data_IF_871766361463
#
_entry.id   IF_871766361463
#
_cell.length_a   1.000
_cell.length_b   1.000
_cell.length_c   1.000
_cell.angle_alpha   90.00
_cell.angle_beta   90.00
_cell.angle_gamma   90.00
#
_symmetry.space_group_name_H-M   'P 1'
#
loop_
_entity.id
_entity.type
_entity.pdbx_description
1 polymer ?
#
# COMPACT_ATOMS: atom_id res chain seq x y z
N UNK A 1 9.53 18.89 19.87
CA UNK A 1 7.85 18.84 19.62
C UNK A 1 7.37 17.54 19.25
N UNK A 2 6.25 17.13 20.07
CA UNK A 2 5.67 15.93 19.89
C UNK A 2 5.47 15.26 18.41
N UNK A 3 6.79 14.09 18.50
CA UNK A 3 6.48 13.55 17.02
C UNK A 3 5.55 12.68 16.90
N UNK A 4 4.70 13.55 16.03
CA UNK A 4 3.32 12.77 15.49
C UNK A 4 3.85 12.19 14.38
N UNK A 5 3.67 10.83 14.43
CA UNK A 5 3.38 9.54 13.62
C UNK A 5 2.38 9.33 12.87
N UNK A 6 1.70 9.24 11.51
CA UNK A 6 0.49 9.18 11.08
C UNK A 6 0.53 7.44 11.28
N UNK A 7 -0.33 7.60 12.14
CA UNK A 7 -1.59 5.79 12.61
C UNK A 7 -2.68 5.81 11.26
N UNK A 8 -2.05 5.25 10.12
CA UNK A 8 -3.31 4.74 9.27
C UNK A 8 -4.64 3.63 9.48
N UNK A 9 -5.56 4.08 9.38
CA UNK A 9 -6.47 3.34 9.58
C UNK A 9 -6.93 2.13 8.80
N UNK A 10 -6.12 0.39 9.17
CA UNK A 10 -6.85 -0.37 8.06
C UNK A 10 -8.19 -0.89 8.41
N UNK A 11 -9.02 -0.49 7.82
CA UNK A 11 -10.54 -1.11 8.23
C UNK A 11 -10.78 -2.38 8.40
N UNK A 12 -9.61 -3.20 7.50
CA UNK A 12 -10.15 -4.80 7.58
C UNK A 12 -8.74 -5.62 8.44
N UNK A 13 -8.21 -4.82 9.72
CA UNK A 13 -7.20 -5.02 10.57
C UNK A 13 -7.65 -6.49 10.97
N UNK A 14 -9.15 -6.49 11.65
CA UNK A 14 -9.67 -7.51 12.38
C UNK A 14 -10.10 -8.26 11.68
N UNK A 15 -10.22 -8.24 10.07
CA UNK A 15 -11.10 -9.72 9.29
C UNK A 15 -10.15 -10.69 9.26
N UNK A 16 -11.08 -11.59 9.86
CA UNK A 16 -10.38 -13.17 10.07
C UNK A 16 -9.78 -13.76 8.68
N UNK A 17 -8.76 -13.95 8.27
CA UNK A 17 -7.63 -14.43 7.36
C UNK A 17 -6.92 -13.19 6.49
N UNK A 18 -7.22 -12.19 6.97
CA UNK A 18 -6.68 -10.45 5.95
C UNK A 18 -5.24 -9.91 7.24
N UNK A 19 -4.87 -11.01 8.13
CA UNK A 19 -3.96 -10.63 9.25
C UNK A 19 -2.84 -10.75 8.70
N UNK A 20 -2.41 -11.27 7.53
CA UNK A 20 -0.87 -11.17 6.81
C UNK A 20 -0.90 -10.48 5.70
N UNK A 21 -0.60 -9.48 6.20
CA UNK A 21 -0.07 -8.27 5.04
C UNK A 21 1.20 -8.74 4.20
N UNK A 22 1.28 -8.42 3.15
CA UNK A 22 2.32 -8.44 2.21
C UNK A 22 3.42 -8.32 2.87
N UNK A 23 3.58 -7.68 3.17
CA UNK A 23 5.32 -7.17 3.95
C UNK A 23 4.84 -7.31 5.60
N UNK A 24 5.84 -7.26 6.90
CA UNK A 24 5.67 -6.95 8.58
C UNK A 24 5.36 -5.30 8.80
N UNK A 25 4.62 -4.87 9.38
CA UNK A 25 4.12 -3.74 9.75
C UNK A 25 5.22 -2.53 9.80
N UNK A 26 6.37 -3.36 10.40
CA UNK A 26 7.91 -2.20 10.74
C UNK A 26 8.22 -1.91 8.79
N UNK A 27 8.63 -2.96 8.51
CA UNK A 27 9.18 -2.99 7.17
C UNK A 27 8.07 -1.84 6.27
N UNK A 28 6.76 -1.85 6.62
CA UNK A 28 6.05 -0.91 5.84
C UNK A 28 6.09 0.19 5.75
N UNK A 29 6.05 0.90 7.37
CA UNK A 29 6.37 1.81 7.72
C UNK A 29 8.19 2.54 7.26
N UNK A 30 8.83 1.63 6.86
CA UNK A 30 10.20 2.39 6.72
C UNK A 30 10.33 2.55 5.09
N UNK A 31 10.12 1.50 4.56
CA UNK A 31 10.03 1.31 3.45
C UNK A 31 9.36 0.82 2.28
N UNK A 32 7.94 0.81 2.54
CA UNK A 32 6.85 1.10 1.85
C UNK A 32 7.10 1.91 0.02
N UNK A 33 7.42 2.68 0.07
CA UNK A 33 7.71 3.89 -1.18
C UNK A 33 8.35 2.87 -2.66
N UNK A 34 9.37 2.10 -1.35
CA UNK A 34 10.71 1.24 -1.84
C UNK A 34 10.05 0.49 -2.52
N UNK A 35 9.38 -0.65 -1.97
CA UNK A 35 8.41 -1.85 -2.39
C UNK A 35 7.44 -1.31 -3.58
N UNK A 36 6.75 -0.28 -3.81
CA UNK A 36 5.52 0.29 -4.48
C UNK A 36 6.89 0.79 -6.15
N UNK A 37 7.67 1.27 -5.55
CA UNK A 37 8.48 1.45 -6.82
C UNK A 37 9.08 0.34 -7.33
N UNK A 38 9.71 -0.65 -6.86
CA UNK A 38 10.41 -2.08 -7.86
C UNK A 38 8.81 -2.35 -7.56
N UNK A 39 7.87 -2.74 -7.33
CA UNK A 39 6.42 -3.43 -7.98
C UNK A 39 6.17 -2.95 -9.81
N UNK A 40 6.18 -1.64 -9.46
CA UNK A 40 5.73 -0.97 -10.77
C UNK A 40 6.79 -1.02 -11.74
N UNK A 41 7.91 -1.00 -10.90
CA UNK A 41 9.16 -0.89 -12.40
C UNK A 41 9.26 -2.62 -13.06
N UNK A 42 9.03 -3.25 -11.76
CA UNK A 42 8.90 -4.93 -12.12
C UNK A 42 7.79 -4.92 -13.17
N UNK A 43 6.50 -4.48 -13.50
CA UNK A 43 5.76 -4.88 -13.78
C UNK A 43 5.49 -4.31 -14.98
N UNK A 44 6.26 -2.78 -14.97
CA UNK A 44 6.11 -2.32 -16.34
C UNK A 44 7.20 -2.05 -17.40
N UNK A 45 8.10 -3.17 -17.09
CA UNK A 45 9.36 -3.30 -17.60
C UNK A 45 9.54 -5.00 -17.70
N UNK A 46 9.44 -5.44 -16.78
CA UNK A 46 9.49 -6.53 -16.69
C UNK A 46 8.28 -7.62 -17.08
N UNK A 47 7.13 -7.20 -16.88
CA UNK A 47 6.14 -8.17 -17.08
C UNK A 47 5.67 -8.76 -16.19
N UNK A 48 6.41 -8.92 -14.80
CA UNK A 48 6.52 -9.45 -13.82
C UNK A 48 5.28 -9.06 -12.55
N UNK A 49 4.55 -10.34 -12.76
CA UNK A 49 3.45 -9.48 -11.78
C UNK A 49 2.77 -10.38 -10.76
N UNK A 50 3.86 -10.97 -10.32
CA UNK A 50 3.62 -11.93 -8.93
C UNK A 50 4.33 -11.53 -7.77
N UNK A 51 4.20 -11.71 -6.88
CA UNK A 51 5.11 -11.15 -5.53
C UNK A 51 4.84 -12.45 -4.28
N UNK A 52 5.87 -13.20 -3.60
CA UNK A 52 5.77 -14.17 -2.61
C UNK A 52 6.16 -12.93 -1.47
N UNK A 53 5.64 -13.07 -0.37
CA UNK A 53 6.00 -12.42 0.86
C UNK A 53 6.41 -13.75 1.71
N UNK A 54 7.38 -13.02 2.86
CA UNK A 54 8.14 -13.90 3.38
C UNK A 54 7.85 -15.07 4.46
N UNK A 55 6.31 -14.90 4.36
CA UNK A 55 5.50 -16.31 5.06
C UNK A 55 4.86 -17.05 3.93
N UNK A 56 5.40 -16.91 2.52
CA UNK A 56 5.28 -17.80 1.29
C UNK A 56 3.99 -17.71 0.87
N UNK A 57 3.21 -16.35 0.86
CA UNK A 57 1.65 -16.36 0.31
C UNK A 57 2.03 -15.34 -1.06
N UNK A 58 1.53 -16.04 -2.19
CA UNK A 58 1.76 -15.02 -3.46
C UNK A 58 0.72 -14.04 -3.32
N UNK A 59 1.16 -12.66 -4.07
CA UNK A 59 0.40 -11.90 -4.34
C UNK A 59 0.41 -11.05 -5.55
N UNK A 60 -0.67 -10.27 -5.95
CA UNK A 60 -0.64 -9.68 -7.46
C UNK A 60 0.31 -8.74 -7.10
N UNK A 61 1.28 -7.87 -8.02
CA UNK A 61 1.69 -6.99 -7.63
C UNK A 61 1.29 -5.74 -9.15
N UNK A 62 -0.28 -5.91 -8.20
CA UNK A 62 -1.37 -4.95 -8.34
C UNK A 62 -1.55 -4.16 -7.18
N UNK A 63 -1.61 -2.14 -7.15
CA UNK A 63 -2.28 -1.35 -5.99
C UNK A 63 -3.84 -1.79 -5.35
N UNK A 64 -4.75 -1.67 -6.93
CA UNK A 64 -6.10 -1.50 -6.61
C UNK A 64 -6.55 -3.12 -6.29
N UNK A 65 -5.79 -4.58 -6.40
CA UNK A 65 -5.90 -5.53 -6.15
C UNK A 65 -5.33 -6.58 -5.59
N UNK A 66 -4.90 -5.98 -4.28
CA UNK A 66 -3.74 -6.52 -3.36
C UNK A 66 -3.77 -4.94 -2.03
N UNK A 67 -3.42 -4.21 -2.15
CA UNK A 67 -3.63 -3.06 -0.99
C UNK A 67 -4.64 -2.89 -0.97
N UNK A 68 -5.58 -2.40 -1.57
CA UNK A 68 -6.89 -1.59 -1.71
C UNK A 68 -7.44 -2.95 -0.98
N UNK A 69 -7.27 -3.70 -1.41
CA UNK A 69 -8.27 -5.09 -0.80
C UNK A 69 -8.26 -4.69 0.94
N UNK A 70 -7.12 -4.24 1.44
CA UNK A 70 -7.29 -4.17 2.92
C UNK A 70 -7.31 -2.53 3.31
N UNK A 71 -7.07 -1.38 1.97
CA UNK A 71 -6.48 -0.15 2.29
C UNK A 71 -7.73 0.44 1.53
N UNK A 72 -8.71 0.13 1.45
CA UNK A 72 -10.04 0.36 1.45
C UNK A 72 -9.89 2.08 0.58
N UNK A 73 -9.69 3.27 1.75
CA UNK A 73 -9.68 4.35 1.79
C UNK A 73 -8.50 4.88 1.66
N UNK A 74 -8.57 5.55 0.58
CA UNK A 74 -7.14 6.76 0.50
C UNK A 74 -7.34 7.52 1.37
N UNK A 75 -8.25 8.62 1.42
CA UNK A 75 -7.97 9.80 2.50
C UNK A 75 -7.42 9.28 4.29
N UNK A 76 -8.17 8.03 4.17
CA UNK A 76 -7.79 7.82 5.37
C UNK A 76 -6.07 6.97 5.70
N UNK A 77 -5.61 6.41 5.02
CA UNK A 77 -4.58 5.76 4.20
C UNK A 77 -3.28 6.60 3.82
N UNK A 78 -3.50 6.66 2.56
CA UNK A 78 -2.16 7.47 1.70
C UNK A 78 -2.04 8.73 1.60
N UNK A 79 -3.36 9.51 1.92
CA UNK A 79 -3.56 10.79 2.24
C UNK A 79 -2.95 11.30 3.26
N UNK A 80 -2.71 10.78 4.27
CA UNK A 80 -2.38 11.04 6.09
C UNK A 80 -0.43 10.85 5.65
N UNK A 81 -0.23 9.86 5.23
CA UNK A 81 1.70 9.92 4.97
C UNK A 81 1.91 10.95 4.15
N UNK A 82 1.39 11.15 2.83
CA UNK A 82 2.18 11.74 1.48
C UNK A 82 1.54 13.42 2.45
N UNK A 83 0.45 13.83 2.66
CA UNK A 83 0.49 15.18 3.82
C UNK A 83 1.16 15.24 4.57
N UNK A 84 1.84 14.58 5.64
CA UNK A 84 2.55 14.77 6.43
C UNK A 84 3.97 14.89 6.07
N UNK A 85 3.99 14.25 5.02
CA UNK A 85 5.41 14.67 4.43
C UNK A 85 6.03 15.74 3.31
N UNK A 86 4.86 16.16 3.18
CA UNK A 86 4.59 17.34 1.75
C UNK A 86 4.72 17.10 0.55
N UNK A 87 4.73 15.44 0.18
CA UNK A 87 4.82 14.96 -0.72
C UNK A 87 3.53 14.78 -1.65
N UNK A 88 2.87 15.98 -2.31
CA UNK A 88 1.75 16.21 -3.62
C UNK A 88 2.12 16.00 -4.59
N UNK A 89 3.25 15.70 -5.07
CA UNK A 89 3.49 14.84 -6.72
C UNK A 89 3.42 13.61 -6.66
N UNK A 90 3.73 12.59 -5.64
CA UNK A 90 3.84 11.11 -5.76
C UNK A 90 1.96 10.56 -6.20
N UNK A 91 1.29 11.08 -7.30
CA UNK A 91 0.45 11.14 -7.32
C UNK A 91 -0.30 9.22 -8.06
N UNK A 92 -0.05 8.17 -7.58
CA UNK A 92 -0.43 6.68 -7.94
C UNK A 92 -1.82 7.01 -8.83
N UNK A 93 -2.32 7.73 -8.51
CA UNK A 93 -3.57 8.31 -10.05
C UNK A 93 -2.92 8.86 -10.79
N UNK A 94 -2.50 9.11 -11.42
CA UNK A 94 -1.67 9.85 -12.89
C UNK A 94 -2.27 8.93 -13.48
N UNK A 95 -1.77 7.69 -13.52
CA UNK A 95 -1.06 6.24 -13.75
C UNK A 95 -2.27 5.19 -13.57
N UNK A 96 -2.88 4.88 -11.86
CA UNK A 96 -3.66 4.43 -11.53
C UNK A 96 -5.06 4.94 -11.72
N UNK A 97 -6.22 4.04 -11.65
CA UNK A 97 -7.36 4.48 -11.86
C UNK A 97 -8.03 3.99 -10.36
N UNK A 98 -8.55 5.46 -9.71
CA UNK A 98 -8.84 5.43 -7.99
C UNK A 98 -9.99 4.43 -7.84
N UNK A 99 -9.57 3.21 -7.46
CA UNK A 99 -11.22 2.51 -6.80
C UNK A 99 -11.98 3.03 -6.31
N UNK A 100 -13.60 2.34 -6.27
CA UNK A 100 -14.09 3.42 -5.43
C UNK A 100 -14.12 2.71 -3.89
N UNK A 101 -13.82 4.29 -3.06
CA UNK A 101 -14.29 3.61 -1.80
C UNK A 101 -15.00 2.87 -1.48
N UNK A 102 -15.26 2.24 -0.54
CA UNK A 102 -15.82 1.21 0.27
C UNK A 102 -15.83 1.38 1.52
N UNK A 103 -17.11 2.23 2.30
CA UNK A 103 -16.90 2.96 3.35
C UNK A 103 -17.46 1.59 4.51
#
# INVERSE_FOLDING_TARGET
>A
QADYLPDPIILTKDTPGKDLCVMPTEYMRSSHMELLNDWRNSVVRDGIRKFTSPDGKEYKKSLSNTCMDCHSNKTDFCDKCHNFMAVEEQNCWSCHVEPKEEL
#
